data_IF_831247381431
#
_entry.id   IF_831247381431
#
_cell.length_a   1.000
_cell.length_b   1.000
_cell.length_c   1.000
_cell.angle_alpha   90.00
_cell.angle_beta   90.00
_cell.angle_gamma   90.00
#
_symmetry.space_group_name_H-M   'P 1'
#
loop_
_entity.id
_entity.type
_entity.pdbx_description
1 polymer ?
#
# COMPACT_ATOMS: atom_id res chain seq x y z
N UNK A 1 -25.01 74.28 25.17
CA UNK A 1 -25.82 73.34 24.62
C UNK A 1 -24.93 71.50 25.43
N UNK A 2 -25.41 70.84 25.97
CA UNK A 2 -25.48 69.76 26.85
C UNK A 2 -25.83 68.43 26.22
N UNK A 3 -24.94 68.03 25.54
CA UNK A 3 -25.22 66.68 24.83
C UNK A 3 -24.90 65.73 25.59
N UNK A 4 -25.45 64.86 26.58
CA UNK A 4 -25.36 63.74 26.68
C UNK A 4 -24.08 62.92 26.81
N UNK A 5 -23.89 63.44 28.18
CA UNK A 5 -22.68 62.33 28.44
C UNK A 5 -22.83 60.66 28.55
N UNK A 6 -24.49 60.39 29.12
CA UNK A 6 -24.96 58.88 29.11
C UNK A 6 -24.53 57.87 27.67
N UNK A 7 -24.63 58.75 26.62
CA UNK A 7 -24.60 58.05 25.33
C UNK A 7 -23.11 57.96 25.15
N UNK A 8 -22.33 58.53 25.16
CA UNK A 8 -20.61 58.16 25.42
C UNK A 8 -20.41 57.06 26.44
N UNK A 9 -20.77 57.38 27.74
CA UNK A 9 -20.40 55.97 28.82
C UNK A 9 -21.04 54.65 28.09
N UNK A 10 -22.36 54.94 27.82
CA UNK A 10 -22.94 53.59 26.56
C UNK A 10 -22.00 52.81 25.67
N UNK A 11 -21.54 53.78 25.00
CA UNK A 11 -20.63 53.54 23.65
C UNK A 11 -19.26 52.86 24.23
N UNK A 12 -18.44 53.28 24.97
CA UNK A 12 -17.31 53.51 25.87
C UNK A 12 -17.10 51.84 26.84
N UNK A 13 -18.16 51.60 27.23
CA UNK A 13 -18.67 50.54 27.60
C UNK A 13 -18.80 49.14 26.90
N UNK A 14 -19.69 49.50 25.51
CA UNK A 14 -19.93 48.64 24.45
C UNK A 14 -18.33 47.75 23.87
N UNK A 15 -17.95 49.29 24.14
CA UNK A 15 -16.45 49.13 22.92
C UNK A 15 -15.28 48.24 23.96
N UNK A 16 -15.53 48.32 25.45
CA UNK A 16 -14.66 47.55 26.53
C UNK A 16 -15.42 46.39 26.41
N UNK A 17 -16.38 45.74 26.65
CA UNK A 17 -17.01 44.61 26.14
C UNK A 17 -16.79 43.78 25.34
N UNK A 18 -17.08 44.35 23.56
CA UNK A 18 -16.19 43.97 23.11
C UNK A 18 -15.16 43.38 22.87
N UNK A 19 -14.00 44.44 23.50
CA UNK A 19 -12.57 44.47 23.40
C UNK A 19 -12.19 43.10 24.67
N UNK A 20 -13.11 42.86 25.83
CA UNK A 20 -12.81 41.42 26.36
C UNK A 20 -13.41 40.58 25.96
N UNK A 21 -14.12 40.48 24.80
CA UNK A 21 -14.59 39.34 24.16
C UNK A 21 -13.73 39.26 23.04
N UNK A 22 -12.16 40.14 22.53
CA UNK A 22 -11.95 39.75 21.52
C UNK A 22 -10.30 39.51 22.29
N UNK A 23 -10.14 40.31 23.22
CA UNK A 23 -8.57 39.27 23.97
C UNK A 23 -8.54 38.27 23.82
N UNK A 24 -7.68 37.53 23.28
CA UNK A 24 -7.42 36.16 23.34
C UNK A 24 -6.59 36.46 24.79
N UNK A 25 -6.98 35.18 25.49
CA UNK A 25 -6.85 35.08 26.96
C UNK A 25 -5.33 34.55 26.56
N UNK A 26 -4.25 35.23 26.96
CA UNK A 26 -2.94 34.44 27.15
C UNK A 26 -3.68 33.01 27.72
N UNK A 27 -3.56 31.75 26.23
CA UNK A 27 -3.35 30.71 26.85
C UNK A 27 -2.69 30.80 28.03
N UNK A 28 -2.44 30.37 29.06
CA UNK A 28 -1.79 30.41 30.21
C UNK A 28 -1.09 28.98 29.92
N UNK A 29 0.62 29.12 29.69
CA UNK A 29 0.57 28.06 29.04
C UNK A 29 0.78 26.80 30.63
N UNK A 30 -0.36 25.89 30.49
CA UNK A 30 -0.49 24.93 31.43
C UNK A 30 0.04 23.78 30.26
N UNK A 31 1.12 23.57 31.01
CA UNK A 31 2.31 21.61 31.13
C UNK A 31 1.25 21.29 30.68
N UNK A 32 1.25 21.40 28.87
CA UNK A 32 0.96 20.22 28.21
C UNK A 32 1.71 18.87 27.87
N UNK A 33 2.03 18.17 29.21
CA UNK A 33 2.70 16.97 29.49
C UNK A 33 2.00 15.62 29.87
N UNK A 34 0.69 15.62 29.45
CA UNK A 34 -0.44 14.50 29.62
C UNK A 34 -0.91 13.84 28.79
N UNK A 35 -1.11 14.67 27.75
CA UNK A 35 -2.08 13.82 26.74
C UNK A 35 -1.68 12.33 25.73
N UNK A 36 -0.82 11.75 26.44
CA UNK A 36 -0.86 10.10 26.03
C UNK A 36 -0.03 9.70 26.81
N UNK A 37 -0.11 8.66 27.37
CA UNK A 37 0.91 7.64 27.72
C UNK A 37 1.27 6.09 27.54
N UNK A 38 2.54 5.47 27.56
CA UNK A 38 2.60 4.26 26.89
C UNK A 38 2.40 3.33 28.31
N UNK A 39 1.66 2.22 28.75
CA UNK A 39 1.89 1.06 29.57
C UNK A 39 1.93 -0.42 29.25
N UNK A 40 2.61 -1.13 29.73
CA UNK A 40 2.61 -2.55 29.64
C UNK A 40 3.53 -3.02 28.14
N UNK A 41 4.83 -1.97 27.86
CA UNK A 41 5.61 -2.16 27.21
C UNK A 41 6.75 -3.30 27.36
N UNK A 42 6.11 -4.45 26.09
CA UNK A 42 6.88 -5.49 26.37
C UNK A 42 8.01 -5.71 25.06
N UNK A 43 8.89 -6.41 25.40
CA UNK A 43 9.36 -6.82 23.97
C UNK A 43 10.27 -8.43 24.27
N UNK A 44 9.61 -9.15 22.94
CA UNK A 44 10.02 -10.49 23.03
C UNK A 44 10.93 -10.80 21.93
N UNK A 45 11.73 -11.90 21.55
CA UNK A 45 11.81 -11.96 20.44
C UNK A 45 11.49 -13.21 19.34
N UNK A 46 11.22 -12.80 18.28
CA UNK A 46 10.40 -13.39 17.26
C UNK A 46 10.74 -13.95 15.65
N UNK A 47 10.63 -15.42 15.72
CA UNK A 47 11.24 -15.86 14.36
C UNK A 47 10.98 -15.21 13.22
N UNK A 48 9.74 -15.03 13.17
CA UNK A 48 9.15 -14.51 12.34
C UNK A 48 7.72 -13.40 12.59
N UNK A 49 7.43 -12.21 11.12
CA UNK A 49 6.13 -11.57 11.85
C UNK A 49 5.43 -11.54 10.05
N UNK A 50 4.41 -11.51 10.48
CA UNK A 50 3.39 -11.17 8.90
C UNK A 50 2.95 -9.43 8.85
N UNK A 51 3.35 -9.21 7.50
CA UNK A 51 3.43 -7.75 7.05
C UNK A 51 2.48 -7.77 5.89
N UNK A 52 1.31 -6.94 6.31
CA UNK A 52 0.54 -6.21 4.87
C UNK A 52 1.28 -5.83 3.62
N UNK A 53 1.38 -6.72 2.28
CA UNK A 53 2.02 -6.30 1.40
C UNK A 53 0.73 -6.73 0.29
N UNK A 54 0.44 -5.59 -0.29
CA UNK A 54 -0.06 -5.88 -1.43
C UNK A 54 -1.87 -6.89 -1.11
N UNK A 55 -2.28 -6.48 -0.21
CA UNK A 55 -2.87 -6.72 0.58
C UNK A 55 -3.14 -8.46 0.70
N UNK A 56 -2.21 -8.83 0.83
CA UNK A 56 -1.59 -10.34 1.13
C UNK A 56 -0.73 -10.38 2.35
N UNK A 57 -0.92 -11.34 3.68
CA UNK A 57 -0.10 -11.58 4.46
C UNK A 57 0.92 -11.83 3.98
N UNK A 58 2.78 -11.14 3.94
CA UNK A 58 3.48 -12.08 4.03
C UNK A 58 4.00 -12.09 4.79
N UNK A 59 4.72 -13.20 5.01
CA UNK A 59 5.38 -13.88 6.47
C UNK A 59 7.03 -13.18 6.02
N UNK A 60 7.81 -12.23 6.98
CA UNK A 60 9.26 -11.87 6.91
C UNK A 60 10.09 -12.61 8.39
N UNK A 61 10.86 -12.77 7.85
CA UNK A 61 12.26 -13.44 8.98
C UNK A 61 13.52 -12.89 8.83
N UNK A 62 14.39 -12.76 9.63
CA UNK A 62 15.43 -12.02 10.07
C UNK A 62 16.16 -12.58 8.92
N UNK A 63 16.84 -11.22 8.59
CA UNK A 63 17.96 -11.84 7.91
C UNK A 63 19.46 -12.85 8.61
N UNK A 64 20.08 -13.52 7.77
CA UNK A 64 21.17 -14.44 8.57
C UNK A 64 22.04 -13.21 9.05
N UNK A 65 22.45 -13.98 10.74
CA UNK A 65 22.73 -13.20 11.59
C UNK A 65 22.25 -11.82 12.32
N UNK A 66 21.00 -11.94 12.23
CA UNK A 66 19.90 -11.13 12.92
C UNK A 66 19.32 -11.64 13.73
N UNK A 67 18.63 -10.69 14.62
CA UNK A 67 17.29 -11.20 15.28
C UNK A 67 16.12 -10.33 15.44
N UNK A 68 14.87 -10.90 14.91
CA UNK A 68 13.62 -9.86 15.18
C UNK A 68 13.53 -9.74 16.79
N UNK A 69 12.79 -8.48 16.80
CA UNK A 69 12.64 -8.09 18.38
C UNK A 69 11.24 -7.14 17.66
N UNK A 70 10.17 -8.02 18.78
CA UNK A 70 8.64 -7.54 19.06
C UNK A 70 8.61 -6.62 20.12
N UNK A 71 8.35 -5.55 19.55
CA UNK A 71 7.91 -4.09 21.28
C UNK A 71 6.28 -4.32 21.10
N UNK A 72 5.87 -4.69 22.35
CA UNK A 72 4.19 -3.71 22.47
C UNK A 72 4.10 -2.95 23.45
N UNK A 73 3.26 -2.24 22.95
CA UNK A 73 2.67 -1.41 23.97
C UNK A 73 1.36 -0.87 24.32
N UNK A 74 0.91 -0.58 25.33
CA UNK A 74 -0.71 0.16 25.46
C UNK A 74 -0.03 1.65 25.26
N UNK A 75 -0.48 2.41 24.34
CA UNK A 75 -0.75 3.31 24.03
C UNK A 75 -2.16 4.13 24.39
N UNK A 76 -2.10 5.10 25.43
CA UNK A 76 -3.14 5.87 26.07
C UNK A 76 -3.45 7.18 25.70
N UNK A 77 -4.11 7.56 24.70
CA UNK A 77 -4.22 8.99 24.43
C UNK A 77 -5.32 9.43 25.10
N UNK A 78 -5.52 10.92 25.94
CA UNK A 78 -6.26 12.01 26.28
C UNK A 78 -7.56 11.99 25.62
N UNK A 79 -8.31 13.08 25.80
CA UNK A 79 -9.40 13.77 25.09
C UNK A 79 -10.26 13.25 23.93
N UNK A 80 -10.03 13.31 22.98
CA UNK A 80 -10.85 12.82 21.60
C UNK A 80 -10.06 11.57 21.25
N UNK A 81 -8.91 11.00 21.60
CA UNK A 81 -8.28 9.63 21.39
C UNK A 81 -7.52 10.21 20.71
N UNK A 82 -7.31 11.32 19.48
CA UNK A 82 -6.22 11.36 18.52
C UNK A 82 -4.53 11.59 18.56
N UNK A 83 -3.95 10.64 18.31
CA UNK A 83 -2.62 10.53 18.12
C UNK A 83 -1.62 10.87 17.20
N UNK A 84 -0.91 11.86 16.82
CA UNK A 84 -0.01 12.32 15.94
C UNK A 84 -0.69 13.20 15.20
N UNK A 85 -0.10 13.42 13.93
CA UNK A 85 1.23 12.70 13.12
C UNK A 85 2.63 12.41 13.85
N UNK A 86 3.16 11.18 14.65
CA UNK A 86 4.24 11.47 14.96
C UNK A 86 5.55 10.65 14.35
N UNK A 87 6.61 11.44 14.25
CA UNK A 87 7.69 10.74 13.22
C UNK A 87 8.09 9.31 13.71
N UNK A 88 7.92 8.42 12.93
CA UNK A 88 8.83 6.80 13.13
C UNK A 88 10.61 6.96 13.22
N UNK A 89 11.37 8.24 12.55
CA UNK A 89 12.44 8.23 12.96
C UNK A 89 12.79 8.28 14.13
N UNK A 90 11.51 8.86 15.35
CA UNK A 90 12.06 8.97 16.83
C UNK A 90 11.43 7.65 17.11
N UNK A 91 11.28 6.55 16.85
CA UNK A 91 11.08 5.05 17.13
C UNK A 91 12.38 4.24 17.02
N UNK A 92 12.72 3.82 18.34
CA UNK A 92 13.95 2.89 18.13
C UNK A 92 14.08 2.28 19.71
N UNK A 93 15.27 1.49 19.23
CA UNK A 93 15.80 0.75 20.90
C UNK A 93 16.85 1.34 20.93
N UNK A 94 17.44 1.37 22.50
CA UNK A 94 18.30 2.20 23.34
C UNK A 94 19.04 0.87 24.37
N UNK A 95 20.08 1.16 24.76
CA UNK A 95 20.67 -0.08 25.29
C UNK A 95 21.27 0.47 26.77
N UNK A 96 20.60 -0.53 27.92
CA UNK A 96 20.35 -0.36 28.97
C UNK A 96 20.49 1.42 29.87
N UNK A 97 20.96 1.57 30.42
CA UNK A 97 20.04 2.90 31.34
C UNK A 97 20.56 4.59 30.63
N UNK A 98 21.46 4.19 29.85
CA UNK A 98 21.87 5.12 28.32
C UNK A 98 21.12 5.63 27.28
N UNK A 99 21.24 6.74 27.04
CA UNK A 99 20.44 7.52 25.49
C UNK A 99 20.91 6.56 24.58
N UNK A 100 22.25 5.69 24.54
CA UNK A 100 22.40 4.97 23.21
C UNK A 100 21.78 4.49 22.35
N UNK A 101 21.89 4.35 20.98
CA UNK A 101 21.12 3.89 20.13
C UNK A 101 21.90 2.32 20.12
N UNK A 102 20.82 1.33 19.63
CA UNK A 102 21.43 0.40 18.98
C UNK A 102 21.01 0.48 17.87
N UNK A 103 21.79 0.03 16.76
CA UNK A 103 21.64 -0.36 15.57
C UNK A 103 20.30 -1.61 14.84
N UNK A 104 19.22 -0.76 15.65
CA UNK A 104 17.98 -1.90 15.63
C UNK A 104 17.46 -1.18 14.11
N UNK A 105 17.04 -1.86 13.39
CA UNK A 105 16.04 -1.04 12.04
C UNK A 105 14.94 -1.35 12.12
N UNK A 106 13.70 -0.64 12.43
CA UNK A 106 12.37 -0.04 12.53
C UNK A 106 11.99 -0.89 11.40
N UNK A 107 11.26 -2.00 11.31
CA UNK A 107 10.71 -2.77 10.21
C UNK A 107 9.23 -2.80 9.98
N UNK A 108 8.35 -2.38 10.58
CA UNK A 108 7.10 -2.51 10.91
C UNK A 108 6.53 -1.85 12.06
N UNK A 109 5.14 -1.40 11.93
CA UNK A 109 4.64 -0.95 12.79
C UNK A 109 3.07 -1.16 12.76
N UNK A 110 2.39 -1.53 13.61
CA UNK A 110 1.08 -2.08 13.84
C UNK A 110 0.08 -2.26 14.42
N UNK A 111 -0.55 -3.15 14.55
CA UNK A 111 -1.11 -2.79 15.81
C UNK A 111 -2.04 -4.21 16.59
N UNK A 112 -2.37 -4.66 17.73
CA UNK A 112 -2.33 -5.85 18.04
C UNK A 112 -4.03 -6.17 18.10
N UNK A 113 -4.77 -6.63 17.75
CA UNK A 113 -6.20 -7.25 17.37
C UNK A 113 -6.23 -8.88 17.48
N UNK A 114 -5.92 -9.16 18.89
CA UNK A 114 -6.03 -10.67 18.79
C UNK A 114 -4.15 -11.32 18.48
N UNK A 115 -3.64 -10.49 17.66
CA UNK A 115 -2.18 -11.07 16.96
C UNK A 115 -1.71 -9.49 16.33
N UNK A 116 -0.56 -9.46 16.68
CA UNK A 116 0.42 -7.80 15.52
C UNK A 116 -0.09 -8.17 14.33
N UNK A 117 -0.65 -7.08 14.02
CA UNK A 117 -0.87 -6.61 12.38
C UNK A 117 0.02 -5.74 12.06
N UNK A 118 0.70 -5.96 11.05
CA UNK A 118 1.70 -4.86 10.82
C UNK A 118 1.64 -4.26 9.18
N UNK A 119 1.62 -2.85 9.64
CA UNK A 119 1.00 -2.03 8.03
C UNK A 119 2.40 -1.90 7.24
N UNK A 120 2.41 -1.69 6.02
CA UNK A 120 2.82 -1.50 5.21
C UNK A 120 3.30 0.01 4.88
N UNK A 121 4.37 0.90 4.91
CA UNK A 121 5.00 1.98 5.09
C UNK A 121 4.70 2.94 3.55
N UNK A 122 3.23 3.52 3.33
CA UNK A 122 3.37 4.18 2.21
C UNK A 122 4.08 4.50 1.05
N UNK A 123 4.10 4.16 -0.27
CA UNK A 123 4.67 4.50 -1.22
C UNK A 123 4.39 6.00 -1.66
N UNK A 124 5.39 6.60 -1.82
CA UNK A 124 5.26 8.16 -2.60
C UNK A 124 4.45 9.31 -1.49
N UNK A 125 4.87 10.33 -1.80
CA UNK A 125 4.37 11.72 -1.01
C UNK A 125 2.97 11.82 -1.18
N UNK A 126 2.70 12.03 0.24
CA UNK A 126 1.08 12.40 0.32
C UNK A 126 0.10 10.98 0.66
N UNK A 127 1.00 9.49 0.97
CA UNK A 127 0.28 8.88 0.65
C UNK A 127 0.00 8.20 2.06
N UNK A 128 -0.81 7.41 2.65
CA UNK A 128 -1.26 6.69 3.75
C UNK A 128 -1.73 5.54 3.42
N UNK A 129 -1.60 4.29 4.80
CA UNK A 129 -1.79 3.72 4.84
C UNK A 129 -2.57 2.97 5.99
N UNK A 130 -3.38 3.13 6.23
CA UNK A 130 -4.40 3.24 7.00
C UNK A 130 -5.08 1.57 7.91
N UNK A 131 -5.23 0.96 8.77
CA UNK A 131 -6.76 0.08 9.33
C UNK A 131 -7.18 0.21 10.43
N UNK A 132 -8.19 0.22 10.11
CA UNK A 132 -9.32 0.05 11.14
C UNK A 132 -9.26 -0.98 11.75
N UNK A 133 -9.09 -0.94 13.25
CA UNK A 133 -8.80 -2.00 14.11
C UNK A 133 -10.08 -2.49 14.65
N UNK A 134 -11.21 -1.17 14.43
CA UNK A 134 -12.68 -1.29 14.79
C UNK A 134 -13.34 -0.12 14.86
N UNK A 135 -14.34 0.25 15.01
CA UNK A 135 -15.38 1.34 14.83
C UNK A 135 -14.89 3.12 15.65
N UNK A 136 -13.84 2.31 16.34
CA UNK A 136 -13.63 3.94 17.05
C UNK A 136 -12.02 3.69 17.18
N UNK A 137 -11.09 3.15 16.88
CA UNK A 137 -9.98 2.56 16.62
C UNK A 137 -9.22 2.55 15.49
N UNK A 138 -8.07 3.17 14.76
CA UNK A 138 -7.56 3.87 13.71
C UNK A 138 -6.32 3.56 13.89
N UNK A 139 -5.45 2.86 12.92
CA UNK A 139 -3.98 2.97 13.07
C UNK A 139 -3.28 3.08 12.09
N UNK A 140 -2.56 4.72 11.11
CA UNK A 140 -2.53 4.86 10.19
C UNK A 140 -0.52 5.29 10.16
N UNK A 141 -0.21 4.87 8.95
CA UNK A 141 1.23 4.75 8.56
C UNK A 141 1.17 6.39 7.95
N UNK A 142 1.45 7.42 7.66
CA UNK A 142 1.54 9.02 6.61
C UNK A 142 2.93 8.92 6.27
N UNK A 143 3.35 9.68 4.88
CA UNK A 143 4.77 9.92 4.48
C UNK A 143 3.75 11.79 3.47
N UNK A 144 4.27 12.98 4.72
CA UNK A 144 3.71 13.91 4.32
C UNK A 144 4.23 14.46 3.29
N UNK A 145 5.29 14.97 3.06
CA UNK A 145 6.08 16.20 2.20
C UNK A 145 6.60 15.48 1.00
N UNK A 146 7.70 13.93 0.70
CA UNK A 146 8.25 13.91 -0.43
C UNK A 146 8.20 12.64 -0.28
N UNK A 147 8.66 11.41 -1.74
CA UNK A 147 9.07 10.11 -1.81
C UNK A 147 9.59 9.57 -1.54
N UNK A 148 10.72 10.33 -0.41
CA UNK A 148 11.67 9.39 0.43
C UNK A 148 11.25 10.28 2.25
N UNK A 149 10.53 11.05 2.17
CA UNK A 149 9.96 12.24 3.29
C UNK A 149 10.05 11.04 4.46
N UNK A 150 9.95 11.34 5.97
CA UNK A 150 9.93 10.25 7.00
C UNK A 150 8.93 10.16 7.42
N UNK A 151 8.35 8.61 7.12
CA UNK A 151 7.55 8.18 7.84
C UNK A 151 6.73 8.90 9.34
N UNK A 152 5.43 8.78 9.30
CA UNK A 152 4.83 9.51 10.54
C UNK A 152 3.72 8.65 11.29
N UNK A 153 3.59 8.50 12.21
CA UNK A 153 2.59 7.46 12.83
C UNK A 153 1.40 8.30 13.20
N UNK A 154 0.13 7.96 12.78
CA UNK A 154 -1.03 8.62 13.13
C UNK A 154 -2.34 7.69 13.63
N UNK A 155 -2.81 7.69 14.61
CA UNK A 155 -3.50 6.85 15.64
C UNK A 155 -4.82 7.65 15.93
N UNK A 156 -5.94 6.81 16.25
CA UNK A 156 -7.58 7.31 16.40
C UNK A 156 -7.79 5.95 17.58
N UNK A 157 -8.51 6.52 18.86
CA UNK A 157 -9.00 5.66 19.61
C UNK A 157 -7.97 5.78 21.10
N UNK A 158 -8.67 5.95 21.82
CA UNK A 158 -8.04 6.37 23.42
C UNK A 158 -7.14 4.97 24.08
N UNK A 159 -7.42 4.29 23.49
CA UNK A 159 -6.37 2.96 23.94
C UNK A 159 -6.23 1.58 22.81
N UNK A 160 -4.72 2.33 22.04
CA UNK A 160 -4.04 1.32 21.17
C UNK A 160 -2.86 0.38 21.44
N UNK A 161 -3.20 -0.70 21.69
CA UNK A 161 -2.14 -1.93 21.80
C UNK A 161 -0.99 -1.73 20.20
N UNK A 162 0.09 -1.09 20.46
CA UNK A 162 1.02 -0.62 19.22
C UNK A 162 1.82 -1.86 19.61
N UNK A 163 2.10 -1.94 18.36
CA UNK A 163 3.09 -3.21 18.05
C UNK A 163 4.16 -2.71 16.93
N UNK A 164 5.54 -2.59 17.44
CA UNK A 164 6.91 -2.32 16.42
C UNK A 164 7.87 -3.66 16.37
N UNK A 165 8.34 -3.85 14.92
CA UNK A 165 9.19 -5.16 14.91
C UNK A 165 10.88 -4.10 14.51
N UNK A 166 11.65 -4.82 15.16
CA UNK A 166 13.04 -4.18 15.49
C UNK A 166 13.98 -5.33 14.37
N UNK A 167 14.79 -5.29 13.63
CA UNK A 167 16.23 -6.18 13.02
C UNK A 167 17.25 -5.58 13.98
N UNK A 168 18.42 -6.32 14.87
CA UNK A 168 18.88 -5.98 15.63
C UNK A 168 19.72 -7.47 15.05
N UNK A 169 21.56 -7.22 15.44
CA UNK A 169 22.53 -7.72 15.40
C UNK A 169 22.64 -8.98 16.68
N UNK A 170 22.67 -10.11 16.06
CA UNK A 170 22.65 -11.63 16.84
C UNK A 170 23.87 -11.25 17.94
N UNK A 171 23.46 -11.69 19.33
CA UNK A 171 22.97 -11.39 19.92
C UNK A 171 22.21 -10.39 21.01
N UNK A 172 21.39 -10.19 20.92
CA UNK A 172 20.61 -9.16 21.62
C UNK A 172 21.06 -8.42 22.29
N UNK A 173 21.06 -6.89 22.90
CA UNK A 173 21.22 -6.78 24.31
C UNK A 173 20.83 -6.66 25.58
N UNK A 174 20.79 -7.36 26.74
CA UNK A 174 20.18 -8.11 27.56
C UNK A 174 19.10 -6.47 28.24
N UNK A 175 19.27 -5.73 27.89
CA UNK A 175 18.94 -4.49 28.30
C UNK A 175 18.30 -3.23 27.42
N UNK A 176 17.17 -3.49 27.39
CA UNK A 176 16.75 -2.88 25.97
C UNK A 176 15.46 -1.43 26.95
N UNK A 177 15.51 -0.37 26.25
CA UNK A 177 14.46 0.50 26.37
C UNK A 177 13.49 0.86 24.92
N UNK A 178 12.04 1.70 24.98
CA UNK A 178 11.77 1.38 23.22
C UNK A 178 11.82 3.47 23.52
N UNK A 179 12.57 3.83 22.94
CA UNK A 179 12.15 5.62 22.35
C UNK A 179 11.21 5.69 21.26
N UNK A 180 10.43 6.05 21.89
CA UNK A 180 8.74 6.59 20.32
C UNK A 180 8.30 7.88 20.70
N UNK A 181 8.43 8.50 19.78
CA UNK A 181 7.81 10.11 19.72
C UNK A 181 8.35 11.01 20.90
N UNK A 182 9.64 10.90 21.33
CA UNK A 182 10.62 11.52 22.16
C UNK A 182 10.82 11.23 23.02
N UNK A 183 9.71 9.78 23.97
CA UNK A 183 9.53 9.42 25.67
C UNK A 183 10.48 7.69 25.37
N UNK A 184 10.77 7.35 26.53
CA UNK A 184 11.69 6.63 26.23
C UNK A 184 11.10 5.40 27.37
N UNK A 185 10.91 4.34 27.29
CA UNK A 185 9.79 3.74 28.07
C UNK A 185 10.76 2.43 28.60
N UNK A 186 10.70 1.48 29.61
CA UNK A 186 11.57 0.52 30.15
C UNK A 186 10.73 -0.60 29.07
N UNK A 187 11.33 -1.46 29.02
CA UNK A 187 11.21 -3.10 27.93
C UNK A 187 10.58 -3.61 29.25
N UNK A 188 9.77 -4.70 29.39
CA UNK A 188 9.94 -6.32 29.92
C UNK A 188 10.20 -7.13 29.49
N UNK A 189 11.49 -7.92 29.53
CA UNK A 189 11.34 -9.07 28.61
C UNK A 189 10.51 -10.17 28.85
N UNK A 190 10.08 -10.70 27.98
CA UNK A 190 9.40 -11.95 27.60
C UNK A 190 10.31 -13.06 27.33
N UNK A 191 10.47 -13.90 27.83
CA UNK A 191 11.20 -14.63 26.94
C UNK A 191 10.77 -15.60 25.86
N UNK A 192 10.64 -16.09 24.57
CA UNK A 192 10.16 -16.92 24.21
C UNK A 192 10.64 -18.60 24.36
N UNK A 193 9.75 -19.28 24.61
CA UNK A 193 9.80 -20.93 24.97
C UNK A 193 10.67 -21.52 23.31
N UNK A 194 11.58 -21.86 24.03
CA UNK A 194 12.32 -22.47 22.91
C UNK A 194 11.47 -23.78 22.60
N UNK A 195 11.59 -24.57 21.54
CA UNK A 195 10.71 -26.06 21.37
C UNK A 195 12.22 -26.59 21.48
N UNK A 196 12.34 -27.30 22.70
CA UNK A 196 13.35 -28.42 22.47
C UNK A 196 12.98 -29.85 21.80
N UNK A 197 14.20 -30.29 21.15
CA UNK A 197 13.68 -31.62 20.66
C UNK A 197 14.45 -32.79 21.35
N UNK A 198 13.21 -33.12 21.42
CA UNK A 198 13.33 -35.01 21.95
C UNK A 198 12.80 -35.83 21.11
N UNK A 199 13.43 -36.89 20.35
CA UNK A 199 13.38 -37.73 19.69
C UNK A 199 13.36 -39.10 20.59
N UNK A 200 12.10 -39.83 19.85
CA UNK A 200 11.71 -41.27 20.62
C UNK A 200 12.18 -42.18 21.88
N UNK A 201 11.20 -42.88 22.20
CA UNK A 201 10.22 -44.27 21.58
C UNK A 201 8.94 -45.11 22.76
N UNK A 202 8.54 -45.20 22.03
CA UNK A 202 7.74 -46.84 22.62
C UNK A 202 6.48 -46.67 23.26
N UNK A 203 5.29 -47.16 22.38
CA UNK A 203 3.88 -47.60 22.00
C UNK A 203 3.69 -48.21 23.09
N UNK A 204 2.29 -48.58 23.02
CA UNK A 204 1.31 -48.41 23.64
C UNK A 204 -0.15 -48.38 23.95
N UNK A 205 -0.90 -47.62 24.46
CA UNK A 205 -2.07 -48.27 24.84
C UNK A 205 -3.81 -46.89 25.16
N UNK A 206 -4.61 -47.63 24.55
CA UNK A 206 -6.01 -47.43 24.35
C UNK A 206 -6.91 -46.16 25.67
N UNK A 207 -7.35 -45.45 25.27
CA UNK A 207 -8.27 -45.15 25.90
C UNK A 207 -9.18 -43.80 25.47
N UNK A 208 -10.47 -44.18 24.83
CA UNK A 208 -11.76 -43.19 24.69
C UNK A 208 -11.18 -41.88 24.13
N UNK A 209 -11.84 -42.26 22.64
CA UNK A 209 -12.32 -40.71 21.84
C UNK A 209 -13.61 -40.33 22.51
N UNK A 210 -13.59 -38.64 23.53
CA UNK A 210 -14.68 -37.96 23.62
C UNK A 210 -14.32 -36.10 23.06
N UNK A 211 -15.18 -36.51 21.52
CA UNK A 211 -15.29 -35.09 20.97
C UNK A 211 -15.72 -33.93 22.38
N UNK A 212 -15.67 -32.65 21.68
CA UNK A 212 -15.89 -31.78 22.58
C UNK A 212 -17.58 -31.61 21.77
N UNK A 213 -18.76 -31.72 22.35
CA UNK A 213 -20.16 -30.80 22.43
C UNK A 213 -19.91 -29.76 22.08
N UNK A 214 -20.77 -29.23 21.25
CA UNK A 214 -20.73 -28.10 20.55
C UNK A 214 -22.04 -27.50 21.75
N UNK A 215 -22.57 -26.74 22.40
CA UNK A 215 -23.38 -26.00 22.82
C UNK A 215 -23.98 -25.18 21.91
N UNK A 216 -24.99 -25.04 21.36
CA UNK A 216 -25.90 -23.98 20.49
C UNK A 216 -26.82 -23.79 21.44
N UNK A 217 -27.05 -22.34 20.93
CA UNK A 217 -27.84 -21.11 22.36
C UNK A 217 -28.74 -21.67 21.13
N UNK A 218 -30.27 -21.93 22.81
CA UNK A 218 -31.47 -22.15 22.14
C UNK A 218 -32.44 -20.94 21.26
N UNK A 219 -31.90 -20.16 20.67
CA UNK A 219 -32.55 -18.91 19.70
C UNK A 219 -32.45 -19.19 18.55
N UNK A 220 -32.29 -20.49 17.96
CA UNK A 220 -32.26 -20.45 16.31
C UNK A 220 -32.93 -21.56 15.62
N UNK A 221 -34.18 -21.64 16.40
CA UNK A 221 -35.30 -22.37 16.45
C UNK A 221 -36.79 -22.06 15.82
N UNK A 222 -36.75 -20.94 15.54
CA UNK A 222 -37.89 -20.55 14.58
C UNK A 222 -37.96 -19.65 13.25
N UNK A 223 -36.61 -19.83 12.61
CA UNK A 223 -36.87 -19.18 11.59
C UNK A 223 -37.13 -19.60 9.88
N UNK A 224 -37.28 -21.03 9.69
CA UNK A 224 -37.23 -21.78 8.91
C UNK A 224 -39.15 -22.64 8.56
N UNK A 225 -39.90 -21.70 8.73
CA UNK A 225 -41.41 -22.22 8.01
C UNK A 225 -42.30 -20.72 7.52
N UNK A 226 -41.52 -19.84 7.08
CA UNK A 226 -42.17 -19.16 6.13
C UNK A 226 -42.26 -19.00 3.95
N UNK A 227 -43.09 -19.61 3.76
CA UNK A 227 -43.16 -19.85 2.59
C UNK A 227 -42.89 -18.88 1.72
N UNK A 228 -42.81 -17.26 2.03
CA UNK A 228 -41.91 -16.15 1.07
C UNK A 228 -40.85 -16.53 0.80
N UNK A 229 -39.80 -17.01 1.62
CA UNK A 229 -38.45 -17.05 0.86
C UNK A 229 -37.94 -18.25 -0.29
N UNK A 230 -38.90 -18.94 -0.48
CA UNK A 230 -38.61 -20.07 -1.55
C UNK A 230 -39.13 -19.34 -2.88
N UNK A 231 -39.84 -18.09 -3.05
CA UNK A 231 -39.91 -17.37 -4.20
C UNK A 231 -39.01 -15.95 -4.53
N UNK A 232 -38.36 -15.63 -3.56
CA UNK A 232 -37.23 -14.45 -3.46
C UNK A 232 -36.02 -15.08 -4.24
N UNK A 233 -35.18 -16.68 -3.96
CA UNK A 233 -34.51 -17.13 -4.44
C UNK A 233 -34.39 -17.15 -6.03
N UNK A 234 -35.38 -17.47 -6.92
CA UNK A 234 -34.74 -17.95 -8.27
C UNK A 234 -34.81 -16.50 -9.12
N UNK A 235 -35.55 -15.16 -8.36
CA UNK A 235 -35.44 -13.96 -8.88
C UNK A 235 -33.88 -13.39 -8.24
N UNK A 236 -33.69 -13.60 -7.56
CA UNK A 236 -32.01 -12.88 -7.33
C UNK A 236 -31.02 -14.00 -8.19
N UNK A 237 -31.18 -14.79 -8.53
CA UNK A 237 -30.41 -15.72 -9.12
C UNK A 237 -30.53 -15.56 -10.64
N UNK A 238 -31.83 -15.02 -11.10
CA UNK A 238 -31.76 -14.42 -12.52
C UNK A 238 -31.28 -13.02 -12.41
N UNK A 239 -31.67 -12.24 -11.71
CA UNK A 239 -30.69 -10.84 -11.87
C UNK A 239 -29.23 -10.72 -11.51
N UNK A 240 -28.65 -11.63 -11.00
CA UNK A 240 -27.13 -11.85 -10.85
C UNK A 240 -26.62 -12.58 -12.55
N UNK A 241 -27.60 -13.49 -13.11
CA UNK A 241 -27.24 -14.11 -14.24
C UNK A 241 -27.48 -12.84 -15.40
N UNK A 242 -28.39 -12.32 -15.64
CA UNK A 242 -28.98 -11.27 -16.31
C UNK A 242 -27.88 -9.96 -15.93
N UNK A 243 -27.10 -9.52 -14.88
CA UNK A 243 -25.87 -8.51 -14.73
C UNK A 243 -25.24 -9.09 -15.61
N UNK A 244 -24.86 -10.21 -15.35
CA UNK A 244 -23.23 -10.68 -16.29
C UNK A 244 -23.14 -10.54 -17.51
N UNK A 245 -24.28 -11.18 -18.02
CA UNK A 245 -24.52 -11.09 -19.38
C UNK A 245 -24.81 -9.53 -20.02
N UNK A 246 -25.55 -8.72 -19.76
CA UNK A 246 -25.26 -7.39 -20.06
C UNK A 246 -24.21 -6.57 -19.80
N UNK A 247 -23.39 -6.85 -18.69
CA UNK A 247 -21.67 -6.35 -19.00
C UNK A 247 -20.98 -6.90 -20.29
N UNK A 248 -20.96 -8.35 -20.24
CA UNK A 248 -20.31 -8.83 -21.18
C UNK A 248 -20.78 -8.56 -22.81
N UNK A 249 -22.20 -7.86 -23.06
CA UNK A 249 -22.38 -7.30 -24.48
C UNK A 249 -21.80 -6.03 -23.89
N UNK A 250 -21.95 -5.40 -23.04
CA UNK A 250 -21.79 -4.03 -23.10
C UNK A 250 -19.90 -4.11 -23.29
N UNK A 251 -19.43 -4.33 -22.76
CA UNK A 251 -17.83 -4.68 -22.95
C UNK A 251 -17.44 -4.85 -24.60
N UNK A 252 -18.47 -6.06 -25.44
CA UNK A 252 -18.25 -6.49 -26.67
C UNK A 252 -18.92 -4.67 -27.47
N UNK A 253 -19.76 -4.31 -27.27
CA UNK A 253 -20.38 -2.91 -27.84
C UNK A 253 -19.11 -1.86 -27.93
N UNK A 254 -18.77 -1.67 -26.61
CA UNK A 254 -17.18 -1.07 -26.54
C UNK A 254 -15.83 -0.94 -27.59
N UNK A 255 -15.75 -2.55 -27.52
CA UNK A 255 -14.39 -2.73 -28.12
C UNK A 255 -15.25 -2.84 -29.93
N UNK A 256 -16.50 -2.95 -30.17
CA UNK A 256 -16.72 -1.88 -31.57
C UNK A 256 -16.64 -0.74 -31.99
N UNK A 257 -16.96 0.31 -30.76
CA UNK A 257 -17.01 1.66 -31.13
C UNK A 257 -15.62 2.05 -30.67
N UNK A 258 -14.16 2.04 -30.31
CA UNK A 258 -13.35 2.32 -30.22
C UNK A 258 -12.08 2.12 -31.37
N UNK A 259 -12.87 1.22 -32.57
CA UNK A 259 -12.12 1.07 -34.11
C UNK A 259 -12.51 1.88 -34.98
N UNK A 260 -13.27 3.12 -34.92
CA UNK A 260 -13.55 4.37 -35.73
C UNK A 260 -13.09 5.56 -35.35
N UNK A 261 -11.33 5.59 -35.42
CA UNK A 261 -10.98 6.68 -35.40
C UNK A 261 -9.61 6.72 -36.02
N UNK A 262 -9.51 7.37 -37.15
CA UNK A 262 -8.62 7.18 -38.07
C UNK A 262 -7.08 7.61 -38.44
N UNK A 263 -6.03 7.34 -39.01
CA UNK A 263 -4.60 7.44 -38.81
C UNK A 263 -3.62 6.49 -39.24
N UNK A 264 -3.66 5.24 -40.12
CA UNK A 264 -3.06 5.19 -41.16
C UNK A 264 -1.19 4.22 -40.63
N UNK A 265 -0.77 3.44 -41.58
CA UNK A 265 -0.25 2.23 -41.02
C UNK A 265 1.23 2.06 -41.03
N UNK A 266 1.80 1.00 -39.84
CA UNK A 266 2.42 0.00 -40.57
C UNK A 266 2.52 -1.22 -38.95
N UNK A 267 2.31 -2.43 -39.63
CA UNK A 267 3.02 -3.82 -39.13
C UNK A 267 1.76 -3.97 -37.89
N UNK A 268 0.66 -3.86 -37.67
CA UNK A 268 -0.45 -4.45 -36.69
C UNK A 268 -0.25 -6.29 -37.05
N UNK A 269 0.68 -6.92 -36.89
CA UNK A 269 1.02 -8.15 -36.15
C UNK A 269 0.32 -8.15 -34.95
N UNK A 270 -0.51 -8.01 -34.58
CA UNK A 270 -1.22 -8.02 -33.15
C UNK A 270 -0.67 -9.40 -32.53
N UNK A 271 0.34 -10.04 -32.71
CA UNK A 271 1.10 -11.11 -31.68
C UNK A 271 2.40 -11.27 -31.54
N UNK A 272 3.49 -9.89 -31.80
CA UNK A 272 4.41 -10.28 -31.68
C UNK A 272 4.68 -8.93 -30.44
N UNK A 273 5.55 -9.61 -29.51
CA UNK A 273 5.59 -9.00 -28.31
C UNK A 273 6.89 -8.14 -29.13
N UNK A 274 7.12 -6.94 -28.37
CA UNK A 274 8.16 -5.77 -28.92
C UNK A 274 9.72 -6.66 -27.89
N UNK A 275 10.66 -6.39 -28.07
CA UNK A 275 11.56 -6.73 -28.11
C UNK A 275 12.83 -5.79 -27.49
N UNK A 276 13.73 -5.74 -26.52
CA UNK A 276 14.50 -5.00 -25.84
C UNK A 276 15.90 -4.08 -26.77
N UNK A 277 15.62 -3.38 -27.62
CA UNK A 277 17.01 -2.48 -27.79
C UNK A 277 17.45 -1.90 -27.02
N UNK A 278 18.89 -0.95 -27.69
CA UNK A 278 19.75 -0.67 -27.05
C UNK A 278 19.14 0.81 -26.04
N UNK A 279 18.28 1.05 -26.97
CA UNK A 279 17.47 2.61 -26.50
C UNK A 279 16.38 2.26 -25.27
N UNK A 280 16.09 1.02 -25.03
CA UNK A 280 15.32 1.11 -23.53
C UNK A 280 16.00 0.47 -22.76
N UNK A 281 17.53 0.81 -22.99
CA UNK A 281 18.34 0.19 -21.53
C UNK A 281 19.21 1.83 -21.05
N UNK A 282 18.18 2.80 -20.57
CA UNK A 282 19.40 4.23 -20.21
C UNK A 282 20.15 4.09 -19.10
N UNK A 283 21.35 4.45 -19.43
CA UNK A 283 22.68 4.49 -18.37
C UNK A 283 22.68 6.14 -17.42
N UNK A 284 21.95 6.66 -18.01
CA UNK A 284 21.34 8.24 -16.99
C UNK A 284 20.53 8.20 -16.70
N UNK A 285 20.09 8.92 -15.79
CA UNK A 285 18.51 9.13 -15.05
C UNK A 285 18.57 10.58 -15.00
N UNK A 286 17.20 11.10 -15.67
CA UNK A 286 17.26 12.92 -15.46
C UNK A 286 16.51 13.21 -13.82
N UNK A 287 16.84 13.97 -13.44
CA UNK A 287 16.18 14.73 -12.25
C UNK A 287 14.65 14.69 -12.14
N UNK A 288 13.31 14.76 -11.75
CA UNK A 288 12.11 15.04 -11.97
C UNK A 288 12.34 16.41 -12.43
N UNK A 289 11.42 17.18 -13.24
CA UNK A 289 11.26 18.44 -13.37
C UNK A 289 9.85 18.93 -12.27
N UNK A 290 10.34 20.10 -11.62
CA UNK A 290 8.90 20.92 -10.78
C UNK A 290 7.81 20.87 -11.97
N UNK A 291 7.55 21.08 -12.98
CA UNK A 291 6.73 21.46 -13.50
C UNK A 291 6.30 20.44 -14.94
N UNK A 292 4.69 19.92 -14.80
CA UNK A 292 4.62 18.92 -16.04
C UNK A 292 4.25 19.31 -17.58
N UNK A 293 4.06 20.64 -17.51
CA UNK A 293 4.22 21.33 -18.82
C UNK A 293 2.58 21.68 -18.93
N UNK A 294 1.64 21.34 -20.25
CA UNK A 294 0.50 21.66 -20.81
C UNK A 294 -0.65 21.24 -20.64
N UNK A 295 0.10 19.33 -20.41
CA UNK A 295 -0.98 18.41 -19.84
C UNK A 295 -0.79 17.95 -18.62
N UNK A 296 0.09 18.52 -17.85
CA UNK A 296 -0.52 18.88 -16.24
C UNK A 296 -1.68 18.14 -15.70
N UNK A 297 -2.83 18.81 -15.89
CA UNK A 297 -3.66 18.69 -15.63
C UNK A 297 -4.83 17.26 -15.67
N UNK A 298 -4.40 16.47 -17.12
CA UNK A 298 -4.50 15.63 -17.78
C UNK A 298 -3.55 14.68 -16.51
N UNK A 299 -2.83 14.84 -16.85
CA UNK A 299 -1.73 13.93 -16.30
C UNK A 299 -2.17 13.66 -14.50
N UNK A 300 -2.65 14.51 -13.68
CA UNK A 300 -2.79 14.46 -12.30
C UNK A 300 -4.16 13.54 -12.04
N UNK A 301 -5.12 14.32 -13.40
CA UNK A 301 -6.30 13.58 -13.23
C UNK A 301 -6.59 12.09 -13.72
N UNK A 302 -5.10 11.58 -14.59
CA UNK A 302 -4.87 10.30 -14.60
C UNK A 302 -4.51 9.88 -13.73
N UNK A 303 -3.70 10.12 -12.82
CA UNK A 303 -3.51 9.82 -11.33
C UNK A 303 -4.51 9.21 -10.50
N UNK A 304 -5.39 10.00 -10.51
CA UNK A 304 -6.39 10.15 -9.42
C UNK A 304 -7.26 8.90 -10.05
N UNK A 305 -7.57 8.59 -11.19
CA UNK A 305 -8.82 7.81 -11.94
C UNK A 305 -7.65 6.11 -12.18
N UNK A 306 -6.08 6.08 -11.62
CA UNK A 306 -5.38 5.26 -11.36
C UNK A 306 -5.60 4.59 -9.96
N UNK A 307 -5.16 5.55 -8.95
CA UNK A 307 -5.78 5.38 -7.46
C UNK A 307 -7.42 4.80 -7.26
N UNK A 308 -8.07 4.89 -8.11
CA UNK A 308 -9.30 4.81 -8.11
C UNK A 308 -9.64 3.30 -8.47
N UNK A 309 -9.07 2.90 -9.10
CA UNK A 309 -8.52 1.66 -9.85
C UNK A 309 -9.28 1.53 -11.15
N UNK A 310 -10.03 2.95 -12.00
CA UNK A 310 -10.41 3.13 -13.01
C UNK A 310 -9.42 2.94 -14.52
N UNK A 311 -8.91 1.50 -14.63
CA UNK A 311 -7.85 1.83 -15.82
C UNK A 311 -7.88 2.09 -17.29
N UNK A 312 -8.99 2.23 -17.76
CA UNK A 312 -9.62 2.64 -18.88
C UNK A 312 -9.61 4.19 -19.13
N UNK A 313 -10.30 4.42 -17.55
CA UNK A 313 -10.25 6.48 -17.82
C UNK A 313 -9.16 6.48 -17.90
N UNK A 314 -8.10 6.36 -16.41
CA UNK A 314 -6.67 6.34 -16.62
C UNK A 314 -5.65 6.30 -17.64
N UNK A 315 -5.76 4.90 -19.02
CA UNK A 315 -4.98 5.51 -19.87
C UNK A 315 -5.29 6.04 -20.91
N UNK A 316 -6.70 6.97 -20.87
CA UNK A 316 -7.63 7.99 -21.94
C UNK A 316 -6.64 9.22 -21.53
N UNK A 317 -6.61 9.18 -19.95
CA UNK A 317 -6.19 10.72 -19.48
C UNK A 317 -4.78 10.64 -19.89
N UNK A 318 -3.73 9.80 -19.66
CA UNK A 318 -2.17 9.35 -19.97
C UNK A 318 -2.52 9.84 -21.02
N UNK A 319 -3.04 9.06 -21.97
CA UNK A 319 -2.87 9.56 -23.42
C UNK A 319 -2.94 11.28 -23.95
N UNK A 320 -4.15 11.92 -23.59
CA UNK A 320 -4.52 13.31 -23.48
C UNK A 320 -3.32 14.37 -22.68
N UNK A 321 -3.04 13.96 -22.18
CA UNK A 321 -1.92 14.74 -21.33
C UNK A 321 -0.89 14.36 -22.13
N UNK A 322 0.22 13.14 -22.65
CA UNK A 322 1.18 13.05 -23.42
C UNK A 322 0.92 13.99 -24.65
N UNK A 323 -0.37 13.90 -25.70
CA UNK A 323 -1.05 14.65 -26.22
C UNK A 323 -0.97 16.63 -26.47
N UNK A 324 -1.43 16.36 -25.11
CA UNK A 324 -1.42 18.04 -25.32
C UNK A 324 0.26 18.67 -24.55
N UNK A 325 1.49 17.67 -24.64
CA UNK A 325 2.42 18.01 -24.33
C UNK A 325 3.27 18.47 -22.74
N UNK A 326 3.71 17.28 -22.48
CA UNK A 326 4.16 16.80 -21.16
C UNK A 326 5.91 17.23 -21.38
N UNK A 327 6.25 17.50 -20.47
CA UNK A 327 7.88 17.74 -20.13
C UNK A 327 8.40 15.93 -20.06
N UNK A 328 9.57 16.27 -21.15
CA UNK A 328 9.98 14.57 -21.46
C UNK A 328 10.35 14.29 -19.75
N UNK A 329 10.48 14.42 -18.82
CA UNK A 329 10.33 13.61 -17.32
C UNK A 329 9.02 13.43 -17.36
N UNK A 330 7.64 14.22 -17.26
CA UNK A 330 6.65 13.51 -17.04
C UNK A 330 5.94 12.45 -18.02
N UNK A 331 6.43 12.76 -19.20
CA UNK A 331 6.24 12.28 -20.58
C UNK A 331 6.59 10.54 -20.33
N UNK A 332 7.45 10.48 -19.70
CA UNK A 332 8.66 8.94 -19.29
C UNK A 332 7.32 8.24 -18.67
N UNK A 333 7.31 8.72 -16.86
CA UNK A 333 6.64 9.07 -16.57
C UNK A 333 4.58 8.32 -16.29
N UNK A 334 4.37 9.51 -17.53
CA UNK A 334 3.29 8.81 -18.07
C UNK A 334 2.89 7.58 -18.54
N UNK A 335 3.77 7.18 -19.70
CA UNK A 335 4.56 5.84 -20.37
C UNK A 335 4.21 5.16 -19.22
N UNK A 336 4.87 5.37 -17.95
CA UNK A 336 5.15 3.74 -17.40
C UNK A 336 3.81 3.73 -16.84
N UNK A 337 3.19 4.33 -15.88
CA UNK A 337 2.00 4.38 -15.73
C UNK A 337 0.76 3.95 -16.53
N UNK A 338 1.16 4.43 -17.64
CA UNK A 338 -0.22 3.90 -18.93
C UNK A 338 0.27 2.44 -19.20
N UNK A 339 1.50 1.67 -19.07
CA UNK A 339 1.70 0.60 -19.11
C UNK A 339 1.05 -0.29 -18.06
N UNK A 340 1.04 0.15 -16.40
CA UNK A 340 0.43 -0.13 -15.20
C UNK A 340 -1.11 -0.12 -15.61
N UNK A 341 -1.78 0.73 -15.70
CA UNK A 341 -3.23 0.65 -16.48
C UNK A 341 -3.90 -0.34 -17.20
N UNK A 342 -2.68 -0.74 -18.61
CA UNK A 342 -3.02 -1.28 -19.44
C UNK A 342 -3.00 -2.81 -18.99
N UNK A 343 -1.86 -3.04 -17.90
CA UNK A 343 -1.90 -4.54 -17.61
C UNK A 343 -2.42 -4.91 -16.54
N UNK A 344 -3.41 -3.62 -15.66
CA UNK A 344 -4.59 -3.87 -15.07
C UNK A 344 -5.61 -4.30 -16.02
N UNK A 345 -5.43 -3.46 -16.98
CA UNK A 345 -7.38 -4.03 -18.10
C UNK A 345 -6.54 -5.07 -18.93
N UNK A 346 -5.89 -6.21 -18.28
CA UNK A 346 -5.55 -7.21 -19.08
C UNK A 346 -5.14 -7.37 -20.88
N UNK A 347 -4.89 -5.84 -21.12
CA UNK A 347 -3.63 -5.99 -22.17
C UNK A 347 -2.11 -5.90 -22.24
N UNK A 348 -1.71 -7.28 -22.18
CA UNK A 348 -0.61 -7.10 -21.71
C UNK A 348 0.57 -6.68 -23.06
N UNK A 349 -0.05 -6.39 -24.37
CA UNK A 349 0.76 -6.20 -25.78
C UNK A 349 0.94 -4.41 -25.00
N UNK A 350 0.08 -3.85 -25.26
CA UNK A 350 -0.37 -2.68 -24.65
C UNK A 350 0.88 -1.93 -23.51
N UNK A 351 1.06 -2.51 -22.71
CA UNK A 351 1.22 -2.40 -21.65
C UNK A 351 2.74 -2.47 -21.63
N UNK A 352 3.45 -3.97 -22.50
CA UNK A 352 5.14 -4.00 -23.13
C UNK A 352 5.36 -2.62 -24.27
N UNK A 353 4.41 -2.19 -24.82
CA UNK A 353 4.50 -1.03 -25.74
C UNK A 353 4.64 0.15 -24.76
N UNK A 354 4.27 0.43 -24.32
CA UNK A 354 4.03 1.90 -23.31
C UNK A 354 5.14 1.42 -22.34
N UNK A 355 5.59 0.38 -21.79
CA UNK A 355 6.81 0.73 -20.56
C UNK A 355 8.41 0.45 -21.94
N UNK A 356 8.39 -0.04 -22.93
CA UNK A 356 9.31 0.57 -23.40
C UNK A 356 9.17 1.81 -24.11
N UNK A 357 8.40 2.21 -24.32
CA UNK A 357 8.48 3.88 -24.44
C UNK A 357 8.36 4.63 -23.72
N UNK A 358 8.53 4.25 -22.08
CA UNK A 358 8.86 5.06 -21.10
C UNK A 358 10.45 5.19 -21.16
N UNK A 359 10.80 3.60 -21.48
CA UNK A 359 12.83 3.63 -21.12
C UNK A 359 13.43 4.30 -22.33
N UNK A 360 12.11 4.72 -23.49
CA UNK A 360 13.02 5.35 -24.57
C UNK A 360 12.84 7.02 -24.59
N UNK A 361 12.34 7.10 -23.63
CA UNK A 361 12.03 8.89 -23.30
C UNK A 361 13.39 9.24 -23.58
N UNK A 362 13.73 10.68 -23.92
CA UNK A 362 15.23 11.32 -23.61
C UNK A 362 15.05 11.85 -22.18
N UNK A 363 14.08 11.99 -21.33
CA UNK A 363 14.30 12.19 -19.81
C UNK A 363 13.18 11.66 -18.60
N UNK A 364 14.02 10.02 -18.99
CA UNK A 364 13.75 8.84 -17.96
C UNK A 364 14.00 9.20 -16.66
N UNK A 365 13.33 9.55 -15.85
CA UNK A 365 13.60 9.27 -14.50
C UNK A 365 13.88 7.81 -13.95
N UNK A 366 14.60 7.87 -13.01
CA UNK A 366 14.53 6.20 -12.23
C UNK A 366 13.39 5.51 -11.87
N UNK A 367 12.31 6.81 -11.09
CA UNK A 367 10.90 6.65 -10.79
C UNK A 367 10.26 5.88 -11.75
N UNK A 368 10.41 6.36 -13.47
CA UNK A 368 9.39 5.83 -14.23
C UNK A 368 10.06 4.56 -14.25
N UNK A 369 11.68 4.50 -15.03
CA UNK A 369 12.00 3.13 -15.44
C UNK A 369 12.13 1.78 -14.45
N UNK A 370 12.56 2.00 -13.09
CA UNK A 370 12.27 0.99 -12.00
C UNK A 370 10.79 -0.16 -12.17
N UNK A 371 9.70 0.61 -12.31
CA UNK A 371 8.83 -0.07 -12.53
C UNK A 371 8.56 -0.96 -13.86
N UNK A 372 8.96 0.01 -14.69
CA UNK A 372 8.66 -0.27 -16.42
C UNK A 372 9.77 -1.35 -16.43
N UNK A 373 11.10 -1.35 -15.97
CA UNK A 373 12.40 -2.70 -15.82
C UNK A 373 11.64 -4.02 -15.35
N UNK A 374 10.96 -3.71 -14.36
CA UNK A 374 10.66 -4.46 -13.22
C UNK A 374 9.32 -5.63 -13.82
N UNK A 375 8.24 -4.68 -14.35
CA UNK A 375 7.40 -5.34 -14.99
C UNK A 375 7.58 -5.84 -16.36
N UNK A 376 8.73 -5.25 -17.46
CA UNK A 376 9.13 -5.78 -18.42
C UNK A 376 9.63 -7.43 -18.05
N UNK A 377 10.57 -7.14 -17.24
CA UNK A 377 11.84 -8.25 -16.77
C UNK A 377 10.45 -9.87 -16.66
N UNK A 378 9.40 -9.79 -15.50
CA UNK A 378 8.56 -10.10 -14.79
C UNK A 378 7.61 -11.07 -16.80
N UNK A 379 7.25 -9.99 -17.27
CA UNK A 379 6.76 -10.24 -18.53
C UNK A 379 7.53 -11.06 -19.95
N UNK A 380 8.51 -10.84 -19.81
CA UNK A 380 9.73 -11.64 -20.55
C UNK A 380 9.99 -13.08 -20.00
N UNK A 381 9.94 -13.09 -18.49
CA UNK A 381 10.29 -14.27 -17.98
C UNK A 381 9.81 -15.08 -18.25
N UNK A 382 8.17 -14.81 -18.20
CA UNK A 382 6.85 -15.94 -18.38
C UNK A 382 6.69 -16.08 -19.57
N UNK A 383 6.81 -15.23 -21.00
CA UNK A 383 7.30 -15.47 -22.06
C UNK A 383 8.42 -16.41 -22.44
N UNK A 384 9.44 -16.80 -21.36
CA UNK A 384 10.35 -17.59 -21.76
C UNK A 384 11.70 -16.75 -22.63
N UNK A 385 11.51 -15.60 -22.62
CA UNK A 385 12.79 -14.54 -23.59
C UNK A 385 13.72 -13.67 -22.56
N UNK A 386 14.41 -14.87 -22.23
CA UNK A 386 15.55 -15.01 -21.54
C UNK A 386 16.42 -13.74 -21.70
N UNK A 387 17.07 -13.48 -23.04
CA UNK A 387 17.39 -12.44 -23.37
C UNK A 387 17.44 -11.27 -23.05
N UNK A 388 16.14 -10.80 -22.85
CA UNK A 388 15.44 -9.76 -22.88
C UNK A 388 14.64 -9.16 -21.04
N UNK A 389 14.62 -10.41 -20.42
CA UNK A 389 14.44 -10.50 -19.26
C UNK A 389 16.15 -10.28 -18.44
N UNK A 390 16.74 -11.11 -18.81
CA UNK A 390 18.15 -10.13 -17.83
C UNK A 390 18.75 -9.03 -18.69
N UNK A 391 18.15 -8.54 -19.49
CA UNK A 391 18.48 -7.34 -19.70
C UNK A 391 17.89 -6.29 -19.09
N UNK A 392 16.87 -6.57 -18.76
CA UNK A 392 15.75 -5.29 -18.10
C UNK A 392 15.82 -6.13 -16.17
N UNK A 393 16.41 -7.13 -15.92
CA UNK A 393 16.90 -7.14 -15.04
C UNK A 393 18.13 -6.82 -14.09
N UNK A 394 19.04 -6.64 -15.50
CA UNK A 394 20.30 -5.88 -15.12
C UNK A 394 20.13 -4.15 -15.02
N UNK A 395 19.06 -4.12 -16.04
CA UNK A 395 18.65 -2.25 -15.83
C UNK A 395 18.26 -2.08 -14.62
N UNK A 396 17.15 -3.09 -13.99
CA UNK A 396 16.77 -2.79 -12.92
C UNK A 396 17.72 -2.93 -11.54
N UNK A 397 18.64 -4.01 -11.24
CA UNK A 397 19.40 -4.16 -10.14
C UNK A 397 20.76 -2.32 -10.33
N UNK A 398 20.54 -1.90 -11.70
CA UNK A 398 21.26 -0.90 -11.99
C UNK A 398 20.88 0.60 -11.23
N UNK A 399 18.94 0.33 -11.27
CA UNK A 399 18.66 1.67 -10.58
C UNK A 399 18.25 1.24 -9.21
N UNK A 400 18.29 0.36 -8.63
CA UNK A 400 17.69 -0.37 -7.27
C UNK A 400 17.99 -1.40 -6.61
N UNK A 401 19.15 -1.66 -6.66
CA UNK A 401 20.04 -3.61 -5.97
C UNK A 401 18.99 -4.09 -5.16
N UNK A 402 17.80 -3.25 -4.30
CA UNK A 402 16.90 -3.64 -3.32
C UNK A 402 15.73 -3.61 -3.70
N UNK A 403 15.28 -3.63 -5.33
CA UNK A 403 14.06 -3.74 -5.40
C UNK A 403 13.27 -5.09 -5.88
N UNK A 404 12.51 -4.80 -4.73
CA UNK A 404 11.75 -5.98 -4.52
C UNK A 404 11.28 -6.36 -5.98
N UNK A 405 11.57 -8.23 -5.88
CA UNK A 405 10.63 -8.95 -6.91
C UNK A 405 8.75 -8.16 -7.34
N UNK A 406 8.53 -8.16 -8.05
CA UNK A 406 7.08 -8.36 -8.66
C UNK A 406 6.34 -8.62 -7.73
N UNK A 407 4.96 -8.25 -6.90
CA UNK A 407 4.23 -8.85 -5.90
C UNK A 407 3.61 -10.52 -6.90
N UNK A 408 3.17 -11.28 -5.98
CA UNK A 408 2.97 -12.75 -6.49
C UNK A 408 1.62 -11.97 -7.14
N UNK A 409 0.46 -11.67 -6.52
CA UNK A 409 -0.57 -11.34 -7.08
C UNK A 409 -0.65 -11.05 -8.84
N UNK A 410 0.40 -9.88 -8.64
CA UNK A 410 0.64 -9.39 -10.39
C UNK A 410 1.67 -10.58 -10.99
N UNK A 411 2.59 -11.37 -10.69
CA UNK A 411 3.01 -11.87 -11.64
C UNK A 411 2.06 -13.47 -11.63
N UNK A 412 0.73 -13.76 -10.83
CA UNK A 412 -0.06 -14.53 -11.26
C UNK A 412 -1.03 -14.29 -12.12
N UNK A 413 -1.29 -12.19 -12.32
CA UNK A 413 -2.10 -11.95 -13.58
C UNK A 413 -1.05 -12.17 -14.97
N UNK A 414 0.30 -11.18 -14.92
CA UNK A 414 1.07 -11.55 -15.95
C UNK A 414 0.95 -12.73 -16.52
N UNK A 415 0.72 -14.40 -15.22
CA UNK A 415 1.13 -15.33 -15.48
C UNK A 415 -0.21 -15.75 -16.50
N UNK A 416 -1.63 -15.31 -16.13
CA UNK A 416 -2.48 -15.65 -16.79
C UNK A 416 -3.12 -14.67 -18.31
N UNK A 417 -2.11 -13.43 -18.18
CA UNK A 417 -2.50 -13.17 -19.30
C UNK A 417 -1.24 -14.02 -20.40
N UNK A 418 -0.21 -14.00 -20.16
CA UNK A 418 0.67 -14.50 -20.93
C UNK A 418 0.10 -16.27 -21.51
N UNK A 419 -0.30 -17.06 -20.88
CA UNK A 419 -1.11 -18.23 -21.10
C UNK A 419 -2.22 -17.64 -21.96
N UNK A 420 -3.24 -16.63 -21.82
CA UNK A 420 -4.01 -16.83 -22.36
C UNK A 420 -3.59 -15.94 -24.35
N UNK A 421 -2.45 -15.12 -24.63
CA UNK A 421 -1.93 -14.69 -25.40
C UNK A 421 -0.95 -16.15 -26.00
N UNK A 422 -0.59 -16.96 -25.38
CA UNK A 422 0.31 -18.18 -26.31
C UNK A 422 -0.98 -18.92 -26.39
N UNK A 423 -2.66 -19.48 -25.73
CA UNK A 423 -3.46 -20.03 -26.48
C UNK A 423 -4.05 -19.73 -27.86
N UNK A 424 -4.25 -17.97 -27.80
CA UNK A 424 -4.87 -16.93 -28.75
C UNK A 424 -3.34 -16.89 -29.97
N UNK A 425 -2.53 -17.38 -29.76
CA UNK A 425 -1.16 -17.28 -30.74
C UNK A 425 -1.36 -19.04 -31.28
N UNK A 426 -1.34 -20.09 -30.52
CA UNK A 426 -1.65 -21.06 -30.92
C UNK A 426 -2.55 -21.59 -31.94
N UNK A 427 -4.49 -20.92 -31.26
CA UNK A 427 -5.70 -21.09 -32.40
C UNK A 427 -5.42 -20.75 -33.16
N UNK A 428 -5.02 -19.33 -33.94
CA UNK A 428 -4.50 -18.54 -34.78
C UNK A 428 -3.94 -19.50 -36.07
N UNK A 429 -2.55 -20.05 -35.35
CA UNK A 429 -1.46 -20.63 -36.30
C UNK A 429 -2.62 -21.73 -36.59
N UNK A 430 -2.74 -22.27 -35.63
CA UNK A 430 -3.68 -23.99 -35.64
C UNK A 430 -4.54 -23.43 -37.10
N UNK A 431 -5.73 -22.16 -36.78
CA UNK A 431 -6.49 -21.92 -38.08
C UNK A 431 -5.98 -21.30 -39.39
N UNK A 432 -4.61 -21.00 -39.41
CA UNK A 432 -4.23 -20.97 -40.98
C UNK A 432 -3.78 -22.27 -41.49
N UNK A 433 -3.90 -22.98 -40.53
CA UNK A 433 -2.95 -24.47 -41.64
C UNK A 433 -4.04 -25.69 -41.61
N UNK A 434 -5.69 -25.26 -41.24
CA UNK A 434 -6.56 -26.01 -41.67
C UNK A 434 -7.37 -25.24 -42.93
N UNK A 435 -7.39 -25.40 -43.61
CA UNK A 435 -7.83 -24.81 -44.82
C UNK A 435 -9.23 -24.87 -44.93
#
# INVERSE_FOLDING_TARGET
MLMNSKHLLRHALTTLLLVLCFAERPVAQETAEQDWQIENATLSVVSSFQQLVDGGWLERTPRKGNALLEVRGTVKVAGDGSFGPHPLATAGLLAGTGDVPIAAELLAVGAHIGTCRYLRAPIGAGNETKAKLDDEREIAILRTDSYSGPLSLRMQGRSVELCMVFEVPEPPPQSLRWSFAERTVALAVTAAATPAAADNSGAPASAATAAPSFFVPPAWRRAISSPVLWAALPLAALALLGGVVLQRRWHRQRQKKGARSNGHPDTSSALDIPRVSAAHQPRNFASVEPEAGAGQQQFHSALAALKLGDWGRAHALFGEAIALGLTPTFEAGAWSLRGEAMLNDQDLVGATNCYLRALSCPGVTAEAALPAASQLAAIYRQLRLRRDAQKMEALRALINPFADDVGPQQLALIADLVRELKHKRRTRILARLIP
#
